data_IF_856441582124
#
_entry.id   IF_856441582124
#
_cell.length_a   1.000
_cell.length_b   1.000
_cell.length_c   1.000
_cell.angle_alpha   90.00
_cell.angle_beta   90.00
_cell.angle_gamma   90.00
#
_symmetry.space_group_name_H-M   'P 1'
#
loop_
_entity.id
_entity.type
_entity.pdbx_description
1 polymer ?
#
# COMPACT_ATOMS: atom_id res chain seq x y z
N UNK A 1 20.77 13.87 -47.11
CA UNK A 1 21.73 14.11 -46.27
C UNK A 1 21.06 14.65 -44.83
N UNK A 2 20.17 15.86 -44.87
CA UNK A 2 20.24 16.11 -43.56
C UNK A 2 19.22 15.28 -42.67
N UNK A 3 18.38 14.36 -43.28
CA UNK A 3 17.52 12.97 -42.68
C UNK A 3 18.18 12.18 -42.15
N UNK A 4 19.17 11.81 -42.77
CA UNK A 4 19.91 10.50 -41.79
C UNK A 4 20.76 11.12 -40.67
N UNK A 5 21.41 12.51 -40.85
CA UNK A 5 21.84 12.88 -39.59
C UNK A 5 21.35 13.38 -38.59
N UNK A 6 19.99 13.39 -38.77
CA UNK A 6 18.79 13.66 -37.65
C UNK A 6 18.06 12.34 -37.13
N UNK A 7 18.56 10.88 -38.14
CA UNK A 7 17.95 9.71 -37.18
C UNK A 7 18.86 9.28 -37.24
N UNK A 8 20.14 9.74 -37.32
CA UNK A 8 21.74 9.26 -36.20
C UNK A 8 21.59 9.27 -34.92
N UNK A 9 21.21 11.14 -35.03
CA UNK A 9 21.07 11.32 -33.83
C UNK A 9 20.41 11.08 -32.87
N UNK A 10 19.31 11.01 -33.59
CA UNK A 10 17.97 10.40 -32.54
C UNK A 10 17.97 8.83 -32.10
N UNK A 11 18.72 8.15 -32.95
CA UNK A 11 19.75 6.78 -32.11
C UNK A 11 20.14 6.97 -32.01
N UNK A 12 21.28 7.72 -31.53
CA UNK A 12 21.82 8.35 -30.48
C UNK A 12 21.67 9.04 -29.29
N UNK A 13 20.19 9.70 -29.29
CA UNK A 13 19.71 10.04 -28.55
C UNK A 13 19.08 8.56 -27.21
N UNK A 14 18.39 7.84 -28.34
CA UNK A 14 17.84 6.60 -27.83
C UNK A 14 18.83 5.38 -26.97
N UNK A 15 20.16 5.58 -27.51
CA UNK A 15 21.30 4.97 -26.79
C UNK A 15 21.47 5.31 -25.57
N UNK A 16 21.32 6.89 -25.15
CA UNK A 16 22.15 7.41 -24.20
C UNK A 16 20.52 7.54 -22.82
N UNK A 17 19.49 6.98 -23.32
CA UNK A 17 18.65 7.17 -22.54
C UNK A 17 17.61 8.24 -22.82
N UNK A 18 17.39 9.15 -23.42
CA UNK A 18 16.67 10.04 -23.97
C UNK A 18 15.75 10.03 -24.87
N UNK A 19 14.61 9.34 -24.33
CA UNK A 19 13.97 8.56 -25.43
C UNK A 19 13.05 9.78 -25.74
N UNK A 20 12.19 10.81 -25.45
CA UNK A 20 11.46 11.60 -25.47
C UNK A 20 12.13 12.52 -26.71
N UNK A 21 13.38 13.12 -26.54
CA UNK A 21 13.99 14.08 -27.35
C UNK A 21 14.02 13.34 -28.67
N UNK A 22 14.47 12.14 -28.51
CA UNK A 22 14.85 11.19 -29.76
C UNK A 22 13.78 11.03 -30.55
N UNK A 23 12.23 10.73 -29.94
CA UNK A 23 10.84 10.71 -30.50
C UNK A 23 10.67 12.52 -31.36
N UNK A 24 10.91 13.24 -30.57
CA UNK A 24 11.08 14.55 -31.21
C UNK A 24 12.37 14.90 -32.81
N UNK A 25 12.95 14.24 -32.47
CA UNK A 25 14.18 14.56 -33.18
C UNK A 25 13.76 13.69 -34.61
N UNK A 26 13.27 12.59 -34.29
CA UNK A 26 12.68 11.57 -35.45
C UNK A 26 11.51 12.24 -35.76
N UNK A 27 10.83 12.66 -35.57
CA UNK A 27 9.33 13.44 -36.18
C UNK A 27 10.08 15.05 -36.95
N UNK A 28 10.75 15.66 -36.67
CA UNK A 28 11.46 16.67 -37.17
C UNK A 28 12.34 16.13 -38.63
N UNK A 29 12.68 15.02 -38.67
CA UNK A 29 13.17 14.62 -40.00
C UNK A 29 12.41 14.85 -40.58
N UNK A 30 12.79 14.97 -42.41
CA UNK A 30 11.80 15.39 -43.38
C UNK A 30 11.99 13.95 -44.53
N UNK A 31 11.78 13.04 -45.17
CA UNK A 31 10.23 12.50 -44.33
C UNK A 31 10.26 12.27 -42.94
N UNK A 32 9.51 12.33 -42.22
CA UNK A 32 9.51 11.61 -40.91
C UNK A 32 10.04 9.82 -40.63
N UNK A 33 10.95 9.75 -39.58
CA UNK A 33 10.85 8.60 -39.25
C UNK A 33 9.65 8.25 -38.33
N UNK A 34 8.76 7.45 -38.58
CA UNK A 34 7.54 7.39 -38.16
C UNK A 34 7.67 6.15 -37.52
N UNK A 35 8.40 5.35 -37.63
CA UNK A 35 7.97 3.88 -36.96
C UNK A 35 9.89 4.31 -35.74
N UNK A 36 10.33 4.90 -35.94
CA UNK A 36 11.67 5.07 -34.89
C UNK A 36 11.05 6.15 -33.83
N UNK A 37 10.11 6.43 -34.34
CA UNK A 37 9.31 7.72 -33.29
C UNK A 37 8.84 7.30 -32.08
N UNK A 38 7.59 6.19 -32.60
CA UNK A 38 6.65 5.74 -32.28
C UNK A 38 7.22 4.88 -30.69
N UNK A 39 8.47 3.65 -31.42
CA UNK A 39 9.66 2.65 -30.95
C UNK A 39 9.91 4.01 -29.37
N UNK A 40 10.25 5.28 -29.49
CA UNK A 40 11.22 6.20 -28.56
C UNK A 40 10.16 6.39 -27.72
N UNK A 41 8.92 6.78 -28.51
CA UNK A 41 7.81 7.80 -27.43
C UNK A 41 7.37 6.35 -26.62
N UNK A 42 7.04 5.18 -27.10
CA UNK A 42 6.56 4.15 -26.22
C UNK A 42 7.58 3.76 -25.18
N UNK A 43 9.04 3.83 -24.92
CA UNK A 43 9.94 4.02 -24.41
C UNK A 43 9.90 5.34 -23.21
N UNK A 44 9.85 6.01 -23.86
CA UNK A 44 9.81 7.36 -22.64
C UNK A 44 8.14 7.21 -22.21
N UNK A 45 7.60 6.52 -22.07
CA UNK A 45 6.10 6.23 -21.25
C UNK A 45 5.10 7.50 -22.16
N UNK A 46 5.25 8.10 -23.24
CA UNK A 46 4.61 8.71 -23.76
C UNK A 46 3.27 8.09 -24.75
N UNK A 47 2.41 7.43 -24.13
CA UNK A 47 1.61 6.29 -25.50
C UNK A 47 0.67 7.28 -25.99
N UNK A 48 0.03 8.14 -25.63
CA UNK A 48 -1.26 9.14 -26.39
C UNK A 48 -0.27 9.22 -27.81
N UNK A 49 1.13 9.95 -27.35
CA UNK A 49 1.92 10.58 -28.56
C UNK A 49 2.37 9.13 -29.44
N UNK A 50 2.44 8.45 -28.91
CA UNK A 50 3.38 7.18 -29.76
C UNK A 50 2.07 6.47 -30.50
N UNK A 51 0.56 6.12 -29.70
CA UNK A 51 -0.50 5.72 -30.40
C UNK A 51 -0.83 7.16 -31.77
N UNK A 52 -0.40 8.13 -31.86
CA UNK A 52 -1.33 9.21 -32.35
C UNK A 52 -0.17 9.23 -33.71
N UNK A 53 1.17 9.11 -33.37
CA UNK A 53 2.00 8.56 -34.69
C UNK A 53 1.62 7.20 -35.19
N UNK A 54 1.58 6.33 -34.33
CA UNK A 54 1.08 5.04 -35.07
C UNK A 54 -0.11 5.38 -35.91
N UNK A 55 -1.17 5.78 -35.78
CA UNK A 55 -2.26 6.05 -36.63
C UNK A 55 -1.46 6.25 -37.65
N UNK A 56 -0.42 7.26 -38.03
CA UNK A 56 -0.19 7.88 -39.27
C UNK A 56 0.83 6.94 -39.99
N UNK A 57 0.98 5.58 -39.73
CA UNK A 57 1.12 4.40 -40.30
C UNK A 57 0.70 3.57 -41.08
N UNK A 58 0.46 3.41 -42.24
CA UNK A 58 -1.03 2.74 -42.95
C UNK A 58 -0.46 1.46 -43.37
N UNK A 59 0.85 0.57 -42.66
CA UNK A 59 1.06 -0.61 -42.53
C UNK A 59 1.20 -0.84 -41.07
N UNK A 60 0.57 -0.39 -39.76
CA UNK A 60 0.88 -0.61 -38.45
C UNK A 60 -0.66 -1.31 -38.05
N UNK A 61 -0.68 -2.07 -37.13
CA UNK A 61 -1.81 -2.56 -36.81
C UNK A 61 -1.54 -2.32 -35.31
N UNK A 62 -2.67 -1.16 -35.28
CA UNK A 62 -3.13 -0.32 -34.29
C UNK A 62 -3.54 -1.23 -32.93
N UNK A 63 -3.99 -2.02 -33.03
CA UNK A 63 -4.72 -3.10 -32.11
C UNK A 63 -3.78 -3.24 -31.35
N UNK A 64 -2.70 -4.33 -32.18
CA UNK A 64 -1.73 -5.58 -31.46
C UNK A 64 -0.80 -4.19 -30.73
N UNK A 65 -0.42 -2.92 -31.48
CA UNK A 65 0.54 -2.19 -30.51
C UNK A 65 -0.26 -1.85 -29.52
N UNK A 66 -1.56 -1.13 -29.06
CA UNK A 66 -2.32 -1.22 -28.09
C UNK A 66 -1.97 -1.98 -27.12
N UNK A 67 -2.40 -3.29 -27.67
CA UNK A 67 -2.33 -4.58 -26.36
C UNK A 67 -0.73 -4.72 -25.41
N UNK A 68 0.26 -4.32 -26.85
CA UNK A 68 1.56 -4.57 -26.32
C UNK A 68 1.66 -3.26 -25.16
N UNK A 69 1.33 -2.37 -25.57
CA UNK A 69 1.56 -1.16 -24.76
C UNK A 69 0.89 -0.65 -23.64
N UNK A 70 -0.51 -1.85 -23.55
CA UNK A 70 -1.40 -1.66 -22.23
C UNK A 70 -0.36 -2.92 -21.25
N UNK A 71 -0.21 -3.84 -21.82
CA UNK A 71 0.42 -4.71 -21.31
C UNK A 71 1.77 -3.87 -20.71
N UNK A 72 2.79 -3.69 -20.88
CA UNK A 72 4.14 -3.04 -20.41
C UNK A 72 3.71 -1.45 -19.55
N UNK A 73 2.38 -1.07 -19.83
CA UNK A 73 1.57 0.19 -18.54
C UNK A 73 1.58 -0.86 -17.66
N UNK A 74 0.94 -2.29 -17.48
CA UNK A 74 0.73 -2.80 -16.53
C UNK A 74 1.72 -3.46 -15.75
N UNK A 75 2.68 -3.80 -16.46
CA UNK A 75 3.67 -4.50 -16.18
C UNK A 75 5.35 -3.96 -16.00
N UNK A 76 5.12 -2.58 -16.22
CA UNK A 76 6.02 -1.83 -15.95
C UNK A 76 7.07 -2.26 -14.51
N UNK A 77 8.31 -2.69 -14.64
CA UNK A 77 9.05 -2.97 -14.36
C UNK A 77 10.36 -1.55 -14.16
N UNK A 78 9.98 -0.42 -12.89
CA UNK A 78 10.85 0.37 -12.91
C UNK A 78 9.59 2.01 -13.67
N UNK A 79 8.60 2.09 -13.98
CA UNK A 79 7.55 3.18 -13.90
C UNK A 79 6.78 3.06 -13.15
N UNK A 80 5.73 3.67 -12.87
CA UNK A 80 4.54 3.80 -12.03
C UNK A 80 3.69 3.20 -12.94
N UNK A 81 3.29 1.77 -12.52
CA UNK A 81 2.22 1.53 -13.31
C UNK A 81 0.68 2.16 -13.58
N UNK A 82 0.29 2.50 -14.45
CA UNK A 82 -1.01 2.96 -15.37
C UNK A 82 -2.04 2.73 -15.25
N UNK A 83 -2.76 1.56 -14.97
CA UNK A 83 -3.83 0.59 -15.54
C UNK A 83 -4.88 1.72 -15.83
N UNK A 84 -4.85 3.01 -15.56
CA UNK A 84 -5.96 3.73 -16.47
C UNK A 84 -5.60 4.01 -17.82
N UNK A 85 -4.15 4.09 -18.25
CA UNK A 85 -4.25 4.10 -18.98
C UNK A 85 -4.10 3.31 -20.11
N UNK A 86 -4.04 1.65 -19.92
CA UNK A 86 -4.04 0.56 -19.83
C UNK A 86 -5.40 0.35 -20.57
N UNK A 87 -6.37 1.03 -19.53
CA UNK A 87 -7.88 0.66 -19.78
C UNK A 87 -8.52 1.57 -21.22
N UNK A 88 -7.72 2.81 -21.19
CA UNK A 88 -8.08 3.64 -22.44
C UNK A 88 -7.42 3.27 -23.32
N UNK A 89 -6.41 1.90 -23.53
CA UNK A 89 -5.59 1.59 -24.85
C UNK A 89 -6.64 0.44 -25.04
N UNK A 90 -7.16 -0.63 -23.96
CA UNK A 90 -8.05 -1.52 -24.68
C UNK A 90 -9.40 -0.61 -25.48
N UNK A 91 -10.18 -0.12 -24.85
CA UNK A 91 -11.34 0.09 -24.98
C UNK A 91 -10.85 1.45 -26.39
N UNK A 92 -10.34 2.12 -26.20
CA UNK A 92 -10.02 2.89 -27.56
C UNK A 92 -9.58 2.75 -29.05
N UNK A 93 -8.49 1.78 -28.74
CA UNK A 93 -7.86 1.09 -29.97
C UNK A 93 -8.49 -0.37 -30.13
N UNK A 94 -8.08 -0.62 -29.27
CA UNK A 94 -8.23 -2.52 -29.44
C UNK A 94 -9.92 -3.11 -29.51
N UNK A 95 -11.06 -1.85 -29.15
CA UNK A 95 -12.58 -1.78 -28.92
C UNK A 95 -12.44 -3.37 -27.81
N UNK A 96 -11.84 -3.74 -27.43
CA UNK A 96 -12.12 -4.76 -25.99
C UNK A 96 -12.47 -3.59 -24.93
N UNK A 97 -13.77 -3.65 -24.64
CA UNK A 97 -14.64 -3.12 -23.27
C UNK A 97 -14.11 -4.11 -22.45
N UNK A 98 -14.11 -5.60 -22.11
CA UNK A 98 -14.21 -6.52 -21.45
C UNK A 98 -12.68 -6.35 -20.71
N UNK A 99 -11.61 -6.50 -21.46
CA UNK A 99 -10.23 -6.26 -20.60
C UNK A 99 -10.32 -4.90 -19.87
N UNK A 100 -11.14 -3.70 -20.70
CA UNK A 100 -10.74 -2.51 -20.66
C UNK A 100 -11.65 -2.37 -19.01
N UNK A 101 -12.58 -2.58 -18.59
CA UNK A 101 -13.66 -2.72 -17.50
C UNK A 101 -13.07 -3.92 -16.30
N UNK A 102 -12.65 -4.95 -16.85
CA UNK A 102 -11.86 -5.59 -15.64
C UNK A 102 -10.51 -5.31 -15.43
N UNK A 103 -9.75 -4.05 -16.05
CA UNK A 103 -8.33 -3.73 -15.72
C UNK A 103 -8.87 -2.42 -14.84
N UNK A 104 -9.85 -1.65 -15.04
CA UNK A 104 -10.43 -0.48 -14.43
C UNK A 104 -10.24 -0.81 -12.88
N UNK A 105 -11.38 -2.06 -12.52
CA UNK A 105 -12.02 -2.56 -11.89
C UNK A 105 -11.23 -3.38 -10.87
N UNK A 106 -10.14 -4.44 -11.22
CA UNK A 106 -8.91 -4.48 -11.02
C UNK A 106 -7.87 -3.19 -10.08
N UNK A 107 -7.92 -2.29 -10.66
CA UNK A 107 -7.12 -1.17 -10.54
C UNK A 107 -8.28 -0.20 -9.00
N UNK A 108 -9.30 -0.95 -8.92
CA UNK A 108 -10.18 0.27 -7.88
C UNK A 108 -10.69 1.26 -8.54
N UNK A 109 -10.58 1.07 -9.74
CA UNK A 109 -11.38 2.73 -10.14
C UNK A 109 -13.18 2.94 -11.02
N UNK A 110 -13.47 2.47 -9.99
CA UNK A 110 -14.99 1.85 -10.01
C UNK A 110 -15.63 3.00 -10.87
N UNK A 111 -15.49 4.02 -10.49
CA UNK A 111 -16.13 4.74 -11.19
C UNK A 111 -16.00 4.94 -12.61
N UNK A 112 -14.57 4.83 -13.20
CA UNK A 112 -14.26 4.82 -14.24
C UNK A 112 -14.81 3.42 -15.09
N UNK A 113 -14.64 2.21 -14.37
CA UNK A 113 -15.48 1.28 -15.09
C UNK A 113 -16.43 1.53 -15.36
N UNK A 114 -17.11 1.80 -14.41
CA UNK A 114 -18.71 2.44 -14.75
C UNK A 114 -19.57 2.72 -15.70
N UNK A 115 -18.20 3.61 -15.97
CA UNK A 115 -18.41 4.69 -16.47
C UNK A 115 -18.37 5.02 -18.20
N UNK A 116 -17.05 3.43 -18.24
CA UNK A 116 -16.96 2.65 -19.71
C UNK A 116 -17.68 1.83 -19.92
N UNK A 117 -18.67 0.79 -19.30
CA UNK A 117 -19.56 -0.17 -19.49
C UNK A 117 -20.84 0.41 -19.75
N UNK A 118 -21.28 1.97 -19.16
CA UNK A 118 -22.45 2.72 -19.22
C UNK A 118 -22.31 3.00 -21.15
N UNK A 119 -21.46 4.06 -21.44
CA UNK A 119 -20.83 4.64 -22.56
C UNK A 119 -21.18 3.79 -23.45
N UNK A 120 -20.63 2.37 -23.41
CA UNK A 120 -20.34 1.27 -24.63
C UNK A 120 -21.82 0.45 -24.23
N UNK A 121 -22.95 0.78 -23.44
CA UNK A 121 -23.96 0.51 -23.59
C UNK A 121 -24.07 -1.66 -23.08
N UNK A 122 -22.92 -1.68 -22.23
CA UNK A 122 -22.74 -3.10 -21.64
C UNK A 122 -23.10 -2.97 -20.22
N UNK A 123 -24.75 -3.38 -20.13
CA UNK A 123 -24.94 -3.13 -18.87
C UNK A 123 -24.51 -4.79 -18.08
N UNK A 124 -24.48 -5.79 -18.98
CA UNK A 124 -24.04 -7.41 -18.39
C UNK A 124 -22.75 -6.67 -17.88
N UNK A 125 -22.01 -6.23 -17.79
CA UNK A 125 -20.49 -6.53 -17.23
C UNK A 125 -20.68 -5.37 -16.09
N UNK A 126 -21.23 -4.54 -15.83
CA UNK A 126 -21.80 -3.76 -14.95
C UNK A 126 -22.39 -5.04 -13.74
N UNK A 127 -23.11 -5.91 -13.90
CA UNK A 127 -24.16 -6.92 -13.04
C UNK A 127 -23.33 -8.00 -12.66
N UNK A 128 -22.22 -8.78 -13.97
CA UNK A 128 -21.31 -9.58 -13.93
C UNK A 128 -20.25 -9.33 -12.97
N UNK A 129 -19.23 -7.98 -13.38
CA UNK A 129 -18.14 -7.84 -12.67
C UNK A 129 -17.99 -6.67 -11.74
N UNK A 130 -18.77 -5.83 -12.27
CA UNK A 130 -18.02 -4.37 -11.11
C UNK A 130 -19.25 -4.57 -10.09
N UNK A 131 -20.26 -5.01 -10.16
CA UNK A 131 -21.01 -4.81 -9.37
C UNK A 131 -20.66 -6.31 -7.78
N UNK A 132 -20.23 -7.55 -8.11
CA UNK A 132 -19.64 -8.55 -7.76
C UNK A 132 -18.96 -8.11 -6.99
N UNK A 133 -17.43 -7.32 -7.94
CA UNK A 133 -16.11 -7.41 -7.56
C UNK A 133 -16.28 -5.64 -6.40
N UNK A 134 -17.48 -4.61 -6.07
CA UNK A 134 -17.26 -4.02 -5.65
C UNK A 134 -17.91 -4.56 -4.22
N UNK A 135 -18.45 -5.27 -4.63
CA UNK A 135 -19.31 -5.82 -3.18
C UNK A 135 -18.36 -6.55 -2.41
N UNK A 136 -16.99 -7.67 -2.99
CA UNK A 136 -16.00 -8.15 -2.51
C UNK A 136 -15.13 -7.42 -1.93
N UNK A 137 -14.69 -6.04 -2.77
CA UNK A 137 -13.91 -5.16 -2.27
C UNK A 137 -14.56 -4.67 -0.69
N UNK A 138 -16.15 -4.38 -0.47
CA UNK A 138 -16.37 -3.96 0.69
C UNK A 138 -16.21 -5.26 2.09
N UNK A 139 -16.34 -6.37 1.48
CA UNK A 139 -15.91 -7.48 2.16
C UNK A 139 -14.29 -7.36 2.81
N UNK A 140 -13.36 -7.10 1.93
CA UNK A 140 -11.88 -7.08 2.27
C UNK A 140 -11.98 -5.60 2.90
N UNK A 141 -12.66 -4.48 2.57
CA UNK A 141 -12.53 -3.39 3.85
C UNK A 141 -13.10 -3.83 4.74
N UNK A 142 -14.19 -4.15 5.32
CA UNK A 142 -14.81 -4.77 6.44
C UNK A 142 -13.74 -5.23 7.65
N UNK A 143 -12.72 -6.32 6.55
CA UNK A 143 -11.95 -7.37 7.25
C UNK A 143 -11.04 -6.26 7.77
N UNK A 144 -10.16 -5.72 6.94
CA UNK A 144 -8.93 -4.84 7.20
C UNK A 144 -9.33 -3.43 8.01
N UNK A 145 -10.30 -2.92 8.20
CA UNK A 145 -10.81 -2.12 9.35
C UNK A 145 -10.67 -2.70 10.67
N UNK A 146 -11.44 -3.85 10.76
CA UNK A 146 -11.28 -4.19 11.57
C UNK A 146 -10.17 -5.24 12.51
N UNK A 147 -9.06 -5.92 11.30
CA UNK A 147 -7.57 -6.08 11.49
C UNK A 147 -7.39 -4.99 12.52
N UNK A 148 -6.96 -3.67 11.35
CA UNK A 148 -6.49 -2.14 12.26
C UNK A 148 -6.86 -2.10 13.45
N UNK A 149 -8.50 -1.98 13.76
CA UNK A 149 -8.93 -1.47 14.71
C UNK A 149 -8.32 -2.22 16.09
N UNK A 150 -8.04 -4.07 16.10
CA UNK A 150 -7.98 -4.88 16.80
C UNK A 150 -6.23 -4.89 16.72
N UNK A 151 -5.55 -4.55 15.73
CA UNK A 151 -4.25 -4.44 16.16
C UNK A 151 -3.83 -2.84 16.58
N UNK A 152 -4.61 -1.86 16.79
CA UNK A 152 -5.11 -0.41 16.96
C UNK A 152 -4.79 -1.02 18.91
N UNK A 153 -6.08 -1.96 19.13
CA UNK A 153 -6.35 -2.19 20.36
C UNK A 153 -5.15 -2.47 21.40
N UNK A 154 -4.44 -4.17 20.82
CA UNK A 154 -3.50 -4.23 21.40
C UNK A 154 -2.02 -3.92 21.66
N UNK A 155 -1.86 -2.86 20.37
CA UNK A 155 -0.66 -1.91 20.90
C UNK A 155 -0.93 -1.19 21.87
N UNK A 156 -2.30 -0.15 21.63
CA UNK A 156 -2.15 1.02 22.67
C UNK A 156 -2.30 -0.01 24.31
N UNK A 157 -3.13 -1.10 24.41
CA UNK A 157 -2.90 -1.71 25.55
C UNK A 157 -1.54 -2.50 26.50
N UNK A 158 -0.73 -2.77 25.27
CA UNK A 158 0.22 -3.32 25.41
C UNK A 158 1.23 -1.66 25.58
N UNK A 159 1.39 -0.48 25.21
CA UNK A 159 2.06 0.22 25.22
C UNK A 159 1.86 1.62 26.41
N UNK A 160 0.37 0.99 26.71
CA UNK A 160 0.20 2.11 27.99
C UNK A 160 0.84 1.29 28.93
N UNK A 161 0.71 -0.21 29.39
CA UNK A 161 0.98 -0.90 30.41
C UNK A 161 2.56 -0.84 30.45
N UNK A 162 3.06 -1.09 29.39
CA UNK A 162 4.66 -0.83 29.47
C UNK A 162 5.04 0.94 29.58
N UNK A 163 4.60 1.75 29.39
CA UNK A 163 4.66 2.92 30.11
C UNK A 163 4.78 3.17 31.86
N UNK A 164 3.46 3.23 31.66
CA UNK A 164 2.74 2.85 33.39
C UNK A 164 3.69 2.15 34.08
N UNK A 165 4.05 0.35 33.74
CA UNK A 165 5.11 -0.41 34.49
C UNK A 165 6.58 0.48 34.43
N UNK A 166 7.46 0.92 33.08
CA UNK A 166 8.54 1.92 33.57
C UNK A 166 8.24 2.73 34.11
N UNK A 167 6.97 4.05 34.36
CA UNK A 167 7.09 4.72 35.02
C UNK A 167 6.91 4.38 36.68
N UNK A 168 6.25 3.20 37.05
CA UNK A 168 5.92 2.57 38.66
C UNK A 168 7.48 2.18 39.01
N UNK A 169 8.20 1.52 38.41
CA UNK A 169 9.55 1.13 38.26
C UNK A 169 10.74 2.17 38.74
N UNK A 170 10.60 3.12 37.85
CA UNK A 170 11.04 4.98 38.23
C UNK A 170 10.61 5.05 39.20
N UNK A 171 9.50 5.38 40.24
CA UNK A 171 8.87 5.59 40.74
C UNK A 171 9.46 4.94 42.53
N UNK A 172 9.49 3.72 42.68
CA UNK A 172 9.86 2.59 43.22
C UNK A 172 11.30 2.47 43.81
N UNK A 173 12.32 3.53 42.97
CA UNK A 173 13.47 3.38 43.18
C UNK A 173 14.16 2.48 42.56
N UNK A 174 13.33 0.95 41.93
CA UNK A 174 14.00 -0.17 41.15
C UNK A 174 14.93 0.47 40.23
N UNK A 175 14.86 1.01 39.34
CA UNK A 175 15.57 1.68 38.48
C UNK A 175 17.09 1.76 38.96
N UNK A 176 17.75 1.10 39.92
CA UNK A 176 19.11 0.91 40.20
C UNK A 176 19.87 2.28 40.56
N UNK A 177 19.10 3.96 40.48
CA UNK A 177 19.49 5.05 40.55
C UNK A 177 19.88 4.79 42.18
N UNK A 178 20.77 4.02 42.36
CA UNK A 178 22.09 4.73 43.85
C UNK A 178 22.98 5.72 42.89
N UNK A 179 22.95 6.71 44.31
CA UNK A 179 23.33 8.11 43.50
C UNK A 179 24.94 7.69 43.72
N UNK A 180 25.51 7.65 42.79
CA UNK A 180 26.46 7.20 42.62
C UNK A 180 27.08 8.07 41.28
N UNK A 181 27.87 9.33 41.31
CA UNK A 181 28.16 10.26 40.24
C UNK A 181 29.32 9.90 39.70
N UNK A 182 28.71 8.91 38.95
CA UNK A 182 29.90 8.52 37.28
C UNK A 182 29.12 8.62 36.33
N UNK A 183 28.91 9.22 35.52
CA UNK A 183 28.02 9.40 34.16
C UNK A 183 28.11 8.51 33.45
N UNK A 184 27.79 7.66 33.21
CA UNK A 184 27.82 6.80 32.22
C UNK A 184 26.09 6.46 31.96
N UNK A 185 25.08 6.49 30.88
CA UNK A 185 24.07 6.31 30.48
C UNK A 185 23.49 4.74 30.26
N UNK A 186 23.06 4.33 31.32
CA UNK A 186 22.68 3.03 31.36
C UNK A 186 21.52 2.58 31.98
N UNK A 187 19.89 3.34 32.49
CA UNK A 187 19.12 3.21 33.11
C UNK A 187 18.11 2.50 32.63
N UNK A 188 18.02 2.17 31.19
CA UNK A 188 17.38 0.88 30.34
C UNK A 188 17.34 -0.53 30.77
N UNK A 189 19.00 -0.50 31.12
CA UNK A 189 19.16 -1.74 31.35
C UNK A 189 18.75 -2.81 32.63
N UNK A 190 18.52 -2.02 33.69
CA UNK A 190 17.93 -2.58 35.43
C UNK A 190 16.75 -2.70 35.21
N UNK A 191 15.71 -1.70 34.63
CA UNK A 191 14.20 -1.88 34.59
C UNK A 191 14.61 -3.09 33.28
N UNK A 192 14.63 -3.61 32.23
CA UNK A 192 14.75 -4.54 31.57
C UNK A 192 14.82 -5.79 32.22
N UNK A 193 15.96 -5.73 32.95
CA UNK A 193 16.41 -7.12 34.14
C UNK A 193 15.35 -7.64 35.27
N UNK A 194 14.95 -6.18 35.71
CA UNK A 194 13.60 -6.77 36.62
C UNK A 194 11.98 -7.27 36.09
N UNK A 195 11.83 -7.08 34.96
CA UNK A 195 11.45 -7.02 34.16
C UNK A 195 11.17 -8.96 33.64
N UNK A 196 12.60 -9.08 32.88
CA UNK A 196 13.12 -10.29 32.88
C UNK A 196 12.48 -11.30 34.26
N UNK A 197 13.28 -11.32 34.87
CA UNK A 197 12.69 -12.06 36.85
C UNK A 197 11.62 -11.77 37.43
N UNK A 198 10.58 -10.83 36.90
CA UNK A 198 9.34 -11.14 37.39
C UNK A 198 8.15 -12.15 37.22
N UNK A 199 8.79 -12.90 35.60
CA UNK A 199 8.49 -13.58 34.78
C UNK A 199 8.71 -15.22 35.89
N UNK A 200 9.27 -14.91 37.22
CA UNK A 200 9.92 -16.56 37.84
C UNK A 200 9.19 -16.48 39.15
N UNK A 201 8.78 -14.93 39.77
CA UNK A 201 7.75 -15.03 40.93
C UNK A 201 6.48 -14.06 41.21
N UNK A 202 5.05 -15.17 41.71
CA UNK A 202 4.06 -14.52 41.51
C UNK A 202 3.90 -14.17 42.78
N UNK A 203 2.77 -12.73 42.22
CA UNK A 203 1.68 -12.45 43.40
C UNK A 203 0.56 -12.57 42.49
N UNK A 204 -0.42 -12.22 42.34
CA UNK A 204 -1.68 -11.71 41.98
C UNK A 204 -1.96 -12.61 40.52
N UNK A 205 -2.75 -13.50 40.35
CA UNK A 205 -3.77 -13.86 38.77
C UNK A 205 -4.01 -12.88 38.00
N UNK A 206 -4.05 -13.47 36.69
CA UNK A 206 -5.30 -13.36 35.47
C UNK A 206 -4.17 -11.85 34.24
N UNK A 207 -3.32 -12.68 33.65
CA UNK A 207 -2.93 -12.53 32.11
C UNK A 207 -2.43 -13.59 31.55
N UNK A 208 -2.59 -14.27 31.17
CA UNK A 208 -2.48 -15.48 30.33
C UNK A 208 -2.32 -15.12 29.17
N UNK A 209 -0.83 -14.30 28.81
CA UNK A 209 -0.25 -13.78 27.74
C UNK A 209 0.89 -14.38 27.09
N UNK A 210 1.43 -15.81 27.85
CA UNK A 210 2.77 -16.50 28.02
C UNK A 210 2.91 -17.06 26.03
N UNK A 211 3.62 -17.06 26.02
CA UNK A 211 4.14 -17.24 24.34
C UNK A 211 3.25 -16.26 23.06
N UNK A 212 3.99 -15.33 23.35
CA UNK A 212 4.24 -14.73 21.60
C UNK A 212 5.85 -15.28 21.02
N UNK A 213 5.51 -16.38 20.46
CA UNK A 213 6.35 -17.08 19.74
C UNK A 213 6.35 -15.93 18.59
N UNK A 214 7.43 -15.18 18.41
CA UNK A 214 7.88 -14.15 17.27
C UNK A 214 7.89 -15.16 16.17
N UNK A 215 7.15 -16.30 16.01
CA UNK A 215 7.40 -17.15 14.69
C UNK A 215 7.16 -16.85 14.07
N UNK A 216 8.19 -16.78 13.05
CA UNK A 216 7.73 -16.64 11.34
C UNK A 216 6.93 -16.85 10.19
N UNK A 217 5.59 -16.02 10.55
CA UNK A 217 4.58 -16.75 9.81
C UNK A 217 3.83 -15.22 9.69
N UNK A 218 4.09 -14.18 10.00
CA UNK A 218 3.47 -12.81 9.22
C UNK A 218 4.39 -12.50 8.70
N UNK A 219 3.94 -12.83 7.11
CA UNK A 219 4.94 -12.46 5.60
C UNK A 219 5.80 -10.56 6.51
N UNK A 220 6.16 -11.01 5.82
CA UNK A 220 7.56 -9.58 5.92
C UNK A 220 7.00 -8.74 4.92
N UNK A 221 5.90 -8.24 5.02
CA UNK A 221 5.23 -6.72 4.16
C UNK A 221 5.72 -5.89 4.91
N UNK A 222 6.79 -5.11 4.34
CA UNK A 222 7.27 -3.89 4.39
C UNK A 222 6.33 -3.02 3.75
N UNK A 223 5.39 -2.41 4.68
CA UNK A 223 4.07 -1.86 4.00
C UNK A 223 4.73 -0.14 4.35
N UNK A 224 5.94 -0.20 3.55
CA UNK A 224 6.29 1.09 2.98
C UNK A 224 7.00 1.25 1.60
N UNK A 225 5.49 0.76 0.88
CA UNK A 225 5.70 1.50 -0.78
C UNK A 225 4.14 1.37 -0.92
N UNK A 226 3.73 2.33 -1.13
CA UNK A 226 2.45 2.58 -1.74
C UNK A 226 2.72 2.36 -3.40
N UNK A 227 2.45 0.84 -3.98
CA UNK A 227 2.44 1.15 -5.55
C UNK A 227 1.14 0.30 -5.60
N UNK A 228 0.39 0.00 -6.25
CA UNK A 228 -0.37 -0.18 -7.22
C UNK A 228 0.08 -1.85 -7.58
N UNK A 229 0.22 -2.70 -6.70
CA UNK A 229 0.11 -4.23 -7.23
C UNK A 229 -0.97 -5.29 -5.93
N UNK A 230 -2.08 -5.45 -6.73
CA UNK A 230 -3.39 -6.16 -6.36
C UNK A 230 -2.23 -7.75 -6.46
N UNK A 231 -2.84 -8.66 -4.73
CA UNK A 231 -2.54 -10.04 -4.58
C UNK A 231 -2.75 -10.95 -5.80
N UNK A 232 -3.85 -10.52 -6.96
CA UNK A 232 -4.26 -11.54 -7.73
C UNK A 232 -2.90 -11.84 -9.06
N UNK A 233 -1.81 -10.69 -9.34
CA UNK A 233 -1.28 -11.05 -10.66
C UNK A 233 0.06 -12.20 -10.16
N UNK A 234 0.16 -12.46 -8.93
CA UNK A 234 1.34 -13.09 -8.58
C UNK A 234 1.20 -14.94 -8.58
N UNK A 235 -0.01 -14.81 -9.20
CA UNK A 235 -0.38 -16.71 -9.58
C UNK A 235 0.11 -17.24 -11.12
N UNK A 236 0.64 -16.33 -11.39
CA UNK A 236 0.99 -16.90 -13.38
C UNK A 236 2.36 -17.42 -13.48
N UNK A 237 3.61 -16.80 -12.52
CA UNK A 237 4.66 -16.81 -13.16
C UNK A 237 5.39 -18.27 -11.60
N UNK A 238 4.35 -19.27 -11.26
CA UNK A 238 5.27 -20.66 -10.83
C UNK A 238 5.04 -21.63 -12.04
N UNK A 239 6.73 -21.50 -12.15
CA UNK A 239 7.58 -22.31 -13.13
C UNK A 239 7.95 -23.27 -11.73
N UNK A 240 7.46 -24.62 -11.68
CA UNK A 240 8.04 -26.00 -10.79
C UNK A 240 9.70 -25.93 -10.60
N UNK A 241 10.16 -25.86 -9.54
CA UNK A 241 11.33 -26.17 -9.00
C UNK A 241 11.33 -27.80 -8.25
N UNK A 242 10.95 -28.73 -9.05
CA UNK A 242 11.80 -30.09 -8.16
C UNK A 242 12.86 -30.33 -7.82
N UNK A 243 13.25 -30.04 -6.48
CA UNK A 243 14.51 -30.78 -5.77
C UNK A 243 14.92 -31.01 -4.21
N UNK A 244 15.09 -31.93 -3.58
CA UNK A 244 15.13 -31.86 -2.75
C UNK A 244 17.09 -31.46 -2.51
N UNK A 245 16.70 -30.62 -1.09
CA UNK A 245 18.00 -30.43 -0.76
C UNK A 245 18.04 -30.13 1.07
N UNK A 246 18.96 -30.62 1.44
CA UNK A 246 18.77 -30.39 3.63
C UNK A 246 19.08 -28.71 3.95
N UNK A 247 18.49 -28.62 4.97
CA UNK A 247 18.46 -27.80 5.70
C UNK A 247 19.82 -27.16 6.09
N UNK A 248 20.30 -26.16 5.71
CA UNK A 248 21.32 -25.41 5.85
C UNK A 248 21.08 -24.44 7.11
N UNK A 249 21.74 -24.61 8.32
CA UNK A 249 21.54 -24.04 9.28
C UNK A 249 21.84 -22.30 9.09
N UNK A 250 20.63 -21.46 9.62
CA UNK A 250 20.97 -20.27 8.92
C UNK A 250 22.33 -19.50 9.72
N UNK A 251 23.08 -18.72 8.98
CA UNK A 251 24.24 -18.19 9.36
C UNK A 251 23.98 -17.23 10.55
N UNK A 252 24.66 -16.67 11.67
CA UNK A 252 24.18 -16.41 13.21
C UNK A 252 24.06 -14.91 12.88
N UNK A 253 24.18 -14.36 11.77
CA UNK A 253 24.02 -12.53 11.71
C UNK A 253 22.42 -12.44 11.54
N UNK A 254 22.00 -13.54 11.09
CA UNK A 254 20.67 -13.32 11.01
C UNK A 254 19.85 -13.69 12.30
N UNK A 255 20.69 -13.96 13.08
CA UNK A 255 19.38 -13.70 14.95
C UNK A 255 19.10 -12.63 15.30
N UNK A 256 17.98 -12.31 14.78
CA UNK A 256 16.61 -11.33 14.50
C UNK A 256 17.23 -10.69 16.39
N UNK A 257 17.70 -9.54 16.14
CA UNK A 257 17.59 -9.14 17.60
C UNK A 257 16.63 -9.13 17.98
N UNK A 258 16.90 -9.81 19.73
CA UNK A 258 15.41 -10.40 20.14
C UNK A 258 14.93 -8.99 21.06
N UNK A 259 14.01 -8.20 20.42
CA UNK A 259 13.61 -6.86 21.10
C UNK A 259 13.17 -7.59 22.60
N UNK A 260 14.13 -5.93 23.17
CA UNK A 260 13.75 -7.05 24.56
C UNK A 260 12.36 -6.04 25.51
N UNK A 261 12.21 -7.17 26.73
CA UNK A 261 10.72 -6.49 27.10
C UNK A 261 11.10 -5.57 27.83
N UNK A 262 10.37 -4.34 27.75
CA UNK A 262 10.41 -3.02 28.64
C UNK A 262 11.57 -2.00 28.50
N UNK A 263 12.42 -2.63 26.92
CA UNK A 263 13.41 -1.56 26.29
C UNK A 263 12.46 -0.41 25.57
N UNK A 264 13.52 0.69 25.60
CA UNK A 264 13.28 1.66 24.20
C UNK A 264 12.77 0.74 22.83
N UNK A 265 13.31 0.12 22.55
CA UNK A 265 13.06 -0.04 21.52
C UNK A 265 11.95 -1.03 21.40
N UNK A 266 11.19 -1.47 22.41
CA UNK A 266 10.00 -2.09 22.31
C UNK A 266 9.03 -1.14 22.49
N UNK A 267 8.76 0.05 23.37
CA UNK A 267 8.28 1.56 23.22
C UNK A 267 7.85 1.95 21.94
N UNK A 268 9.32 1.98 21.06
CA UNK A 268 9.16 2.63 19.80
C UNK A 268 8.75 1.60 18.73
N UNK A 269 8.95 0.33 18.90
CA UNK A 269 8.26 -0.61 18.38
C UNK A 269 6.66 -0.84 18.02
N UNK A 270 6.37 -0.70 19.18
CA UNK A 270 5.25 -0.64 19.76
C UNK A 270 4.12 0.60 19.26
N UNK A 271 4.86 1.47 19.05
CA UNK A 271 4.34 3.02 19.28
C UNK A 271 4.40 3.09 17.59
N UNK A 272 5.34 2.72 16.73
CA UNK A 272 5.35 2.64 15.02
C UNK A 272 4.24 1.82 14.97
N UNK A 273 4.27 0.72 15.03
CA UNK A 273 3.34 -0.41 15.27
C UNK A 273 1.57 0.10 15.22
N UNK A 274 1.30 0.83 16.12
CA UNK A 274 0.14 1.39 16.97
C UNK A 274 0.03 2.41 15.81
N UNK A 275 0.86 3.30 15.26
CA UNK A 275 0.84 4.34 14.36
C UNK A 275 -0.06 4.05 12.68
N UNK A 276 0.95 3.01 12.77
CA UNK A 276 0.64 2.26 11.27
C UNK A 276 -0.75 1.48 11.05
N UNK A 277 -1.22 1.33 12.22
CA UNK A 277 -2.51 1.17 12.04
C UNK A 277 -3.55 1.72 12.05
N UNK A 278 -3.32 3.35 11.96
CA UNK A 278 -4.34 4.26 12.08
C UNK A 278 -4.58 4.69 10.97
N UNK A 279 -6.18 4.76 10.41
CA UNK A 279 -6.48 5.36 9.15
C UNK A 279 -5.61 6.45 8.30
N UNK A 280 -4.75 6.05 7.30
CA UNK A 280 -4.13 7.16 6.28
C UNK A 280 -5.22 7.90 5.79
N UNK A 281 -4.73 8.78 4.67
CA UNK A 281 -5.78 10.14 3.97
C UNK A 281 -6.15 9.16 2.70
N UNK A 282 -4.96 8.03 2.42
CA UNK A 282 -5.10 7.55 1.00
C UNK A 282 -6.31 6.23 1.24
N UNK A 283 -6.04 5.70 2.50
CA UNK A 283 -7.31 4.77 2.82
C UNK A 283 -8.84 5.12 2.90
N UNK A 284 -8.77 6.46 3.75
CA UNK A 284 -9.96 7.18 3.63
C UNK A 284 -10.83 7.16 2.35
N UNK A 285 -9.62 7.93 1.51
CA UNK A 285 -10.16 8.21 -0.21
C UNK A 285 -11.09 6.97 -0.99
N UNK A 286 -10.13 5.84 -0.65
CA UNK A 286 -10.50 4.33 -1.42
C UNK A 286 -11.92 4.26 -0.64
N UNK A 287 -11.90 4.41 0.94
CA UNK A 287 -12.93 3.99 1.72
C UNK A 287 -14.00 4.55 0.95
N UNK A 288 -13.89 6.14 0.77
CA UNK A 288 -14.99 6.82 0.11
C UNK A 288 -15.76 6.94 -1.39
N UNK A 289 -14.49 6.26 -1.86
CA UNK A 289 -14.71 5.77 -3.60
C UNK A 289 -15.44 4.39 -3.52
N UNK A 290 -15.72 3.55 -2.81
CA UNK A 290 -16.04 1.76 -2.48
C UNK A 290 -17.53 2.42 -1.59
N UNK A 291 -17.59 3.40 -0.95
CA UNK A 291 -19.15 4.06 -0.20
C UNK A 291 -20.06 4.47 -1.09
N UNK A 292 -19.48 5.24 -2.21
CA UNK A 292 -20.00 6.07 -3.43
C UNK A 292 -20.77 4.33 -4.33
N UNK A 293 -19.76 3.80 -4.53
CA UNK A 293 -20.04 2.68 -5.10
C UNK A 293 -21.39 1.84 -4.84
N UNK A 294 -21.33 1.26 -3.39
CA UNK A 294 -22.33 0.57 -2.47
C UNK A 294 -23.97 1.17 -2.52
N UNK A 295 -23.72 2.93 -2.18
CA UNK A 295 -24.88 3.69 -2.24
C UNK A 295 -24.99 3.91 -3.96
N UNK A 296 -24.32 3.79 -4.76
CA UNK A 296 -24.93 3.89 -6.11
C UNK A 296 -26.00 2.25 -6.62
N UNK A 297 -25.08 1.48 -6.08
CA UNK A 297 -26.08 0.00 -5.93
C UNK A 297 -26.80 -0.32 -5.43
N UNK A 298 -27.18 0.76 -4.50
CA UNK A 298 -28.47 0.41 -3.48
C UNK A 298 -28.56 -0.17 -2.37
N UNK A 299 -26.48 -0.69 -2.08
CA UNK A 299 -26.37 -1.33 -0.94
C UNK A 299 -25.82 -0.45 0.15
N UNK A 300 -26.90 0.50 0.62
CA UNK A 300 -26.74 1.46 1.15
C UNK A 300 -26.60 1.06 2.67
N UNK A 301 -27.36 -0.08 2.95
CA UNK A 301 -27.17 -0.78 4.65
C UNK A 301 -25.84 -0.78 4.95
N UNK A 302 -25.25 -1.43 3.96
CA UNK A 302 -23.92 -2.19 4.24
C UNK A 302 -22.81 -0.96 3.82
N UNK A 303 -22.75 0.39 3.01
CA UNK A 303 -22.38 1.52 3.62
C UNK A 303 -22.39 2.01 4.88
N UNK A 304 -23.13 1.61 5.48
CA UNK A 304 -23.49 2.56 6.50
C UNK A 304 -23.20 1.25 8.24
N UNK A 305 -23.14 0.05 7.76
CA UNK A 305 -21.99 -0.54 8.20
C UNK A 305 -20.74 -0.10 8.55
N UNK A 306 -20.44 -0.10 7.10
CA UNK A 306 -18.65 0.25 7.47
C UNK A 306 -18.01 1.62 7.71
N UNK A 307 -19.23 2.14 7.52
CA UNK A 307 -18.67 3.72 8.07
C UNK A 307 -19.26 3.73 9.64
N UNK A 308 -20.44 3.08 10.17
CA UNK A 308 -19.98 2.79 11.51
C UNK A 308 -18.86 1.91 12.07
N UNK A 309 -18.05 1.24 11.49
CA UNK A 309 -17.09 0.37 11.78
C UNK A 309 -16.22 1.63 12.16
N UNK A 310 -15.53 1.90 10.93
CA UNK A 310 -14.66 3.40 10.80
C UNK A 310 -14.79 4.13 11.89
N UNK A 311 -16.31 5.15 12.15
CA UNK A 311 -16.23 5.89 12.75
C UNK A 311 -15.92 5.72 14.73
N UNK A 312 -16.30 4.16 14.94
CA UNK A 312 -16.07 3.78 16.08
C UNK A 312 -14.70 3.26 16.65
N UNK A 313 -13.87 3.12 15.54
CA UNK A 313 -12.54 2.86 15.59
C UNK A 313 -12.01 4.23 15.66
N UNK A 314 -11.89 5.22 14.81
CA UNK A 314 -11.96 6.70 15.23
C UNK A 314 -12.09 7.10 16.35
N UNK A 315 -13.47 7.18 16.93
CA UNK A 315 -13.59 7.49 17.98
C UNK A 315 -12.85 6.69 19.24
N UNK A 316 -12.37 5.32 19.20
CA UNK A 316 -11.25 4.64 19.54
C UNK A 316 -9.88 5.71 19.87
N UNK A 317 -9.62 5.73 18.90
CA UNK A 317 -8.66 6.72 18.74
C UNK A 317 -8.58 7.58 19.26
N UNK A 318 -9.55 8.66 19.26
CA UNK A 318 -9.89 9.55 19.93
C UNK A 318 -9.64 9.62 21.51
N UNK A 319 -10.35 8.65 22.23
CA UNK A 319 -10.75 8.35 23.90
C UNK A 319 -9.83 8.12 24.42
N UNK A 320 -8.68 7.21 23.34
CA UNK A 320 -7.70 6.24 24.04
C UNK A 320 -5.89 6.54 23.36
N UNK A 321 -5.68 8.10 23.67
CA UNK A 321 -4.70 8.44 23.44
C UNK A 321 -3.59 8.20 23.63
N UNK A 322 -2.67 7.17 23.70
CA UNK A 322 -1.44 6.81 23.72
C UNK A 322 -0.55 8.11 25.33
N UNK A 323 -0.60 7.58 26.47
CA UNK A 323 0.30 8.51 26.97
C UNK A 323 1.95 8.62 26.66
N UNK A 324 2.14 10.00 27.27
CA UNK A 324 3.80 10.47 26.72
C UNK A 324 4.42 9.71 26.61
N UNK A 325 5.83 9.54 25.87
CA UNK A 325 6.66 8.60 25.54
C UNK A 325 7.61 8.74 26.81
N UNK A 326 7.97 7.86 27.42
CA UNK A 326 8.80 7.61 28.75
C UNK A 326 10.53 7.80 28.47
N UNK A 327 11.21 7.66 27.12
CA UNK A 327 11.92 7.63 26.50
C UNK A 327 12.30 9.02 25.47
N UNK A 328 13.03 9.90 25.35
CA UNK A 328 13.15 11.08 24.67
C UNK A 328 12.18 11.95 24.04
N UNK A 329 12.18 13.42 23.77
CA UNK A 329 11.62 14.35 23.50
C UNK A 329 10.14 14.26 23.34
N UNK A 330 9.22 14.89 23.72
CA UNK A 330 7.57 14.58 23.30
C UNK A 330 7.57 15.81 22.31
N UNK A 331 8.20 14.98 21.32
CA UNK A 331 7.70 15.79 19.59
C UNK A 331 6.44 15.67 18.76
N UNK A 332 5.66 14.94 19.45
CA UNK A 332 4.20 14.77 18.99
C UNK A 332 3.62 15.53 18.42
N UNK A 333 2.78 15.41 17.16
CA UNK A 333 1.51 16.33 16.99
C UNK A 333 0.97 15.83 17.22
N UNK A 334 -0.21 15.88 18.39
CA UNK A 334 -1.63 15.54 18.71
C UNK A 334 -2.57 14.89 17.23
N UNK A 335 -2.64 13.72 17.46
CA UNK A 335 -3.31 13.05 16.23
C UNK A 335 -5.16 13.97 16.44
N UNK A 336 -5.01 14.24 15.29
CA UNK A 336 -6.76 15.61 14.55
C UNK A 336 -7.46 14.19 14.37
N UNK A 337 -8.48 13.89 14.44
CA UNK A 337 -9.76 13.07 14.00
C UNK A 337 -9.71 13.50 12.63
N UNK A 338 -9.90 12.84 11.45
CA UNK A 338 -10.39 13.41 10.44
C UNK A 338 -11.66 13.86 9.98
N UNK A 339 -11.97 14.76 8.93
CA UNK A 339 -12.93 15.35 9.10
C UNK A 339 -14.03 14.24 8.73
N UNK A 340 -15.17 13.98 8.62
CA UNK A 340 -16.41 13.60 8.34
C UNK A 340 -16.74 13.53 6.97
N UNK A 341 -16.03 14.47 6.14
CA UNK A 341 -16.37 14.76 4.89
C UNK A 341 -15.38 14.31 4.48
N UNK A 342 -14.58 13.67 4.66
CA UNK A 342 -13.43 13.07 3.97
C UNK A 342 -13.81 11.61 3.75
N UNK A 343 -14.32 10.96 4.68
CA UNK A 343 -14.44 9.61 4.00
C UNK A 343 -16.30 9.51 4.41
N UNK A 344 -17.50 9.74 4.79
CA UNK A 344 -18.28 9.47 4.81
C UNK A 344 -19.01 9.90 3.58
N UNK A 345 -20.14 9.34 3.42
CA UNK A 345 -20.76 9.40 1.75
C UNK A 345 -22.60 9.37 2.07
N UNK A 346 -22.79 8.35 3.06
CA UNK A 346 -24.23 8.53 3.89
C UNK A 346 -24.61 9.11 5.10
N UNK A 347 -25.16 9.94 5.19
CA UNK A 347 -25.30 10.54 6.17
C UNK A 347 -25.83 9.81 7.44
N UNK A 348 -25.55 9.85 8.40
CA UNK A 348 -26.72 9.25 9.82
C UNK A 348 -27.83 10.08 9.80
N UNK A 349 -28.61 9.73 8.94
CA UNK A 349 -30.41 9.99 8.84
C UNK A 349 -30.69 9.91 10.49
N UNK A 350 -31.19 10.72 11.00
CA UNK A 350 -31.93 10.64 12.35
C UNK A 350 -32.80 9.37 13.06
#
# INVERSE_FOLDING_TARGET
>A
MRRQILVAYGSHQVATGAFASAGHTFLSAVPPALELAVDAFRKASEWRLAMSIAARIDTCDLASLAYEMADELLNAMGTTRNPVAAAELYIHYCHDVDEGVATLVQAREWGLALQAAQLHQRRDLIETEVEPLVLQAADDMETDIGGRFATYKKHWVRLTTLREQIRLFRLHGIDGKTNDGNGLDDGASSAASAFSNMSMSSVGSHNSNRDIRFGTSLSFETSSHSATTSPFYAAMSSTEPTSSSKAKKMPRRFRRTKIQEGSADEDAYVETSLRAAMPNAEFLADLRQLLTMLVYFGHTPRAQTIQGQLDAFLHHIQTHVPPAPVHGESTEVAWARPDNATWMVVSRLL
#
